data_IF_175496160828
#
_entry.id   IF_175496160828
#
_cell.length_a   1.000
_cell.length_b   1.000
_cell.length_c   1.000
_cell.angle_alpha   90.00
_cell.angle_beta   90.00
_cell.angle_gamma   90.00
#
_symmetry.space_group_name_H-M   'P 1'
#
loop_
_entity.id
_entity.type
_entity.pdbx_description
1 polymer ?
#
# COMPACT_ATOMS: atom_id res chain seq x y z
N UNK A 1 28.36 -19.70 5.83
CA UNK A 1 28.43 -19.67 3.69
C UNK A 1 27.78 -17.91 3.50
N UNK A 2 28.18 -17.02 3.26
CA UNK A 2 27.25 -15.94 2.39
C UNK A 2 26.26 -16.99 1.45
N UNK A 3 25.09 -16.98 1.63
CA UNK A 3 24.05 -17.40 0.16
C UNK A 3 24.59 -16.47 -0.87
N UNK A 4 24.77 -16.74 -1.78
CA UNK A 4 25.47 -16.32 -3.11
C UNK A 4 24.00 -15.69 -4.02
N UNK A 5 23.57 -14.67 -3.48
CA UNK A 5 22.09 -14.27 -4.61
C UNK A 5 22.88 -14.29 -6.25
N UNK A 6 21.77 -14.10 -7.10
CA UNK A 6 21.32 -14.33 -8.70
C UNK A 6 21.32 -12.94 -8.83
N UNK A 7 22.43 -11.88 -8.91
CA UNK A 7 22.30 -10.78 -9.40
C UNK A 7 21.29 -10.79 -11.08
N UNK A 8 20.65 -9.39 -11.04
CA UNK A 8 19.42 -9.38 -11.96
C UNK A 8 20.54 -8.46 -12.96
N UNK A 9 20.76 -8.50 -14.15
CA UNK A 9 21.49 -8.13 -14.94
C UNK A 9 20.95 -7.21 -16.23
N UNK A 10 21.91 -6.32 -16.95
CA UNK A 10 21.53 -5.43 -17.84
C UNK A 10 20.79 -6.62 -19.01
N UNK A 11 21.50 -7.37 -19.16
CA UNK A 11 20.88 -8.59 -20.33
C UNK A 11 19.53 -9.56 -20.31
N UNK A 12 19.13 -9.03 -18.55
CA UNK A 12 18.25 -9.25 -18.20
C UNK A 12 16.81 -8.55 -18.37
N UNK A 13 16.85 -7.42 -18.57
CA UNK A 13 16.33 -6.31 -19.07
C UNK A 13 15.66 -6.70 -20.14
N UNK A 14 15.91 -7.37 -21.37
CA UNK A 14 14.63 -7.59 -22.30
C UNK A 14 14.42 -8.98 -22.81
N UNK A 15 15.28 -9.84 -21.70
CA UNK A 15 14.67 -11.43 -21.55
C UNK A 15 13.94 -11.87 -20.50
N UNK A 16 13.72 -11.00 -19.43
CA UNK A 16 13.50 -11.53 -18.33
C UNK A 16 11.77 -10.83 -17.97
N UNK A 17 10.84 -11.42 -17.57
CA UNK A 17 9.79 -10.67 -16.94
C UNK A 17 10.17 -10.46 -15.62
N UNK A 18 9.83 -9.09 -14.71
CA UNK A 18 9.73 -9.21 -13.39
C UNK A 18 8.09 -9.42 -12.99
N UNK A 19 8.30 -10.02 -11.84
CA UNK A 19 6.88 -10.37 -11.09
C UNK A 19 6.77 -9.76 -9.94
N UNK A 20 5.44 -9.27 -9.91
CA UNK A 20 5.10 -8.23 -8.80
C UNK A 20 4.28 -8.72 -8.02
N UNK A 21 4.19 -9.10 -6.63
CA UNK A 21 3.32 -9.54 -6.18
C UNK A 21 2.12 -8.07 -5.68
N UNK A 22 0.92 -8.65 -5.61
CA UNK A 22 -0.16 -7.59 -5.16
C UNK A 22 -0.52 -7.00 -4.05
N UNK A 23 -0.33 -6.11 -3.78
CA UNK A 23 -0.79 -5.66 -2.07
C UNK A 23 -1.81 -4.08 -2.71
N UNK A 24 -1.22 -3.44 -3.65
CA UNK A 24 -2.53 -2.35 -3.81
C UNK A 24 -2.52 -2.73 -5.71
N UNK A 25 -3.78 -3.14 -6.19
CA UNK A 25 -4.31 -2.97 -7.30
C UNK A 25 -3.52 -1.62 -8.41
N UNK A 26 -4.14 -0.34 -7.96
CA UNK A 26 -4.05 0.42 -8.86
C UNK A 26 -2.93 1.23 -8.61
N UNK A 27 -2.37 1.36 -7.77
CA UNK A 27 -0.67 1.67 -7.32
C UNK A 27 -0.10 0.95 -8.05
N UNK A 28 0.45 -0.46 -8.00
CA UNK A 28 0.99 -1.25 -8.37
C UNK A 28 1.33 -1.20 -9.99
N UNK A 29 -0.28 -1.27 -10.54
CA UNK A 29 -0.37 -1.23 -11.97
C UNK A 29 0.11 -0.02 -12.42
N UNK A 30 0.06 1.52 -11.73
CA UNK A 30 0.45 2.69 -12.20
C UNK A 30 2.38 2.60 -11.93
N UNK A 31 2.67 2.29 -11.20
CA UNK A 31 4.23 1.88 -10.96
C UNK A 31 4.56 0.60 -11.89
N UNK A 32 4.01 -0.10 -11.96
CA UNK A 32 4.31 -1.45 -13.53
C UNK A 32 3.97 -0.24 -14.99
N UNK A 33 3.55 0.35 -15.16
CA UNK A 33 3.37 1.32 -16.09
C UNK A 33 4.23 2.27 -16.87
N UNK A 34 4.66 2.82 -15.78
CA UNK A 34 6.19 3.32 -15.14
C UNK A 34 6.96 2.76 -15.44
N UNK A 35 7.48 1.67 -14.84
CA UNK A 35 8.46 0.73 -14.86
C UNK A 35 8.59 -0.21 -16.35
N UNK A 36 7.72 -0.33 -16.75
CA UNK A 36 7.34 -0.84 -18.43
C UNK A 36 8.18 0.18 -19.80
N UNK A 37 7.56 1.56 -19.14
CA UNK A 37 8.00 3.17 -20.20
C UNK A 37 9.85 2.53 -20.29
N UNK A 38 10.29 2.65 -19.37
CA UNK A 38 11.73 2.42 -18.97
C UNK A 38 12.60 1.28 -19.43
N UNK A 39 11.50 0.19 -20.36
CA UNK A 39 12.25 -0.88 -20.95
C UNK A 39 12.15 -2.32 -20.21
N UNK A 40 11.22 -2.67 -18.84
CA UNK A 40 11.35 -3.65 -18.16
C UNK A 40 9.70 -4.03 -18.28
N UNK A 41 9.94 -5.68 -18.52
CA UNK A 41 9.01 -5.91 -18.91
C UNK A 41 8.19 -6.61 -17.83
N UNK A 42 7.40 -5.98 -17.01
CA UNK A 42 6.94 -6.02 -15.59
C UNK A 42 5.10 -6.81 -15.70
N UNK A 43 5.16 -7.20 -14.87
CA UNK A 43 3.47 -7.98 -14.74
C UNK A 43 3.36 -8.60 -13.28
N UNK A 44 2.31 -7.71 -13.20
CA UNK A 44 1.75 -7.53 -11.34
C UNK A 44 0.84 -8.99 -10.89
N UNK A 45 1.35 -9.81 -10.45
CA UNK A 45 0.49 -10.85 -9.77
C UNK A 45 -0.95 -10.93 -9.63
N UNK A 46 -1.74 -11.50 -9.80
CA UNK A 46 -2.91 -11.88 -9.71
C UNK A 46 -4.03 -12.83 -9.32
N UNK A 47 -2.75 -13.67 -8.82
CA UNK A 47 -3.31 -15.00 -8.32
C UNK A 47 -3.53 -14.56 -7.28
N UNK A 48 -4.58 -15.14 -6.50
CA UNK A 48 -5.76 -15.34 -4.85
C UNK A 48 -5.83 -16.37 -4.68
N UNK A 49 -6.89 -16.09 -3.86
CA UNK A 49 -7.63 -17.57 -2.99
C UNK A 49 -6.47 -18.72 -2.15
N UNK A 50 -7.15 -19.79 -1.83
CA UNK A 50 -6.41 -20.49 -0.75
C UNK A 50 -5.24 -21.25 -1.13
N UNK A 51 -5.00 -21.37 -2.51
CA UNK A 51 -4.05 -22.00 -3.25
C UNK A 51 -2.38 -21.35 -2.77
N UNK A 52 -2.86 -19.91 -2.59
CA UNK A 52 -1.79 -18.59 -2.72
C UNK A 52 -1.03 -18.97 -0.52
N UNK A 53 -2.36 -19.01 -0.05
CA UNK A 53 -2.07 -18.97 1.50
C UNK A 53 -1.32 -20.79 2.00
N UNK A 54 -1.86 -21.42 1.05
CA UNK A 54 -1.62 -23.01 1.75
C UNK A 54 0.31 -23.02 0.85
N UNK A 55 0.63 -22.13 -0.18
CA UNK A 55 1.71 -22.31 -0.92
C UNK A 55 2.64 -21.72 0.09
N UNK A 56 2.27 -20.51 0.31
CA UNK A 56 2.84 -19.58 1.42
C UNK A 56 2.85 -20.62 2.82
N UNK A 57 2.54 -20.81 3.48
CA UNK A 57 2.31 -21.35 4.48
C UNK A 57 3.13 -22.95 4.45
N UNK A 58 3.63 -23.29 3.34
CA UNK A 58 4.14 -24.67 3.22
C UNK A 58 5.73 -24.12 3.14
N UNK A 59 6.45 -22.82 2.73
CA UNK A 59 7.23 -22.37 2.57
C UNK A 59 8.01 -21.71 2.86
N UNK A 60 6.87 -20.83 3.57
CA UNK A 60 7.43 -19.57 4.21
C UNK A 60 8.15 -19.98 5.98
N UNK A 61 7.57 -20.58 6.52
CA UNK A 61 8.61 -21.24 7.91
C UNK A 61 7.39 -21.04 8.64
N UNK A 62 7.50 -21.69 9.92
CA UNK A 62 6.79 -21.40 10.85
C UNK A 62 6.77 -19.38 11.42
N UNK A 63 7.97 -19.15 11.60
CA UNK A 63 8.38 -18.02 12.22
C UNK A 63 7.85 -16.59 11.07
N UNK A 64 7.27 -16.96 10.27
CA UNK A 64 6.98 -15.83 9.16
C UNK A 64 5.75 -15.18 9.56
N UNK A 65 5.83 -14.00 9.22
CA UNK A 65 4.80 -12.89 9.57
C UNK A 65 3.74 -13.82 7.99
N UNK A 66 2.27 -12.84 8.56
CA UNK A 66 1.45 -13.53 7.70
C UNK A 66 1.47 -12.91 6.32
N UNK A 67 2.04 -11.44 5.99
CA UNK A 67 2.09 -10.74 4.69
C UNK A 67 3.10 -11.65 4.14
N UNK A 68 4.17 -11.88 5.20
CA UNK A 68 5.25 -12.91 4.37
C UNK A 68 4.85 -14.26 3.63
N UNK A 69 3.69 -14.96 4.34
CA UNK A 69 3.01 -15.86 3.26
C UNK A 69 2.52 -15.82 2.77
N UNK A 70 1.57 -14.58 2.62
CA UNK A 70 0.96 -14.31 1.51
C UNK A 70 2.08 -14.11 -0.17
N UNK A 71 2.77 -12.91 0.35
CA UNK A 71 3.98 -12.76 -0.98
C UNK A 71 4.57 -13.65 -1.56
N UNK A 72 5.17 -14.66 -0.24
CA UNK A 72 6.04 -15.98 -0.76
C UNK A 72 4.58 -17.05 -1.80
N UNK A 73 3.90 -16.69 -1.18
CA UNK A 73 2.93 -17.70 -1.25
C UNK A 73 2.20 -17.58 -2.69
N UNK A 74 2.27 -15.64 -3.79
CA UNK A 74 1.76 -15.23 -4.74
C UNK A 74 3.22 -15.60 -5.83
N UNK A 75 4.33 -15.83 -5.53
CA UNK A 75 5.39 -15.63 -5.81
C UNK A 75 5.51 -17.28 -6.35
N UNK A 76 5.15 -18.37 -5.49
CA UNK A 76 5.79 -19.59 -5.27
C UNK A 76 4.07 -20.20 -6.45
N UNK A 77 3.51 -19.91 -6.23
CA UNK A 77 1.83 -20.20 -7.00
C UNK A 77 1.96 -19.53 -8.61
N UNK A 78 2.58 -18.79 -8.31
CA UNK A 78 2.86 -18.23 -10.00
C UNK A 78 3.91 -19.05 -10.72
N UNK A 79 5.35 -19.45 -9.88
CA UNK A 79 6.53 -19.85 -10.61
C UNK A 79 5.90 -21.46 -10.83
N UNK A 80 5.07 -22.36 -9.93
CA UNK A 80 4.83 -23.13 -10.22
C UNK A 80 3.34 -23.72 -11.22
N UNK A 81 3.02 -23.04 -11.30
CA UNK A 81 1.69 -22.55 -12.26
C UNK A 81 2.27 -23.09 -13.87
N UNK A 82 3.02 -22.72 -14.06
CA UNK A 82 3.70 -23.58 -15.49
C UNK A 82 3.34 -22.43 -16.21
N UNK A 83 3.18 -21.10 -15.98
CA UNK A 83 2.56 -19.81 -17.04
C UNK A 83 4.06 -19.02 -17.01
N UNK A 84 5.23 -19.33 -16.87
CA UNK A 84 6.35 -18.33 -16.57
C UNK A 84 7.27 -19.55 -16.68
N UNK A 85 8.30 -19.57 -17.62
CA UNK A 85 9.81 -20.23 -17.86
C UNK A 85 10.21 -19.44 -16.80
N UNK A 86 10.70 -20.55 -15.24
CA UNK A 86 11.69 -19.83 -14.32
C UNK A 86 12.83 -19.41 -14.43
N UNK A 87 13.47 -19.44 -15.68
CA UNK A 87 14.54 -19.36 -16.55
C UNK A 87 14.86 -17.58 -17.13
N UNK A 88 13.29 -17.15 -17.04
CA UNK A 88 13.28 -15.90 -17.91
C UNK A 88 11.99 -15.15 -16.70
N UNK A 89 12.33 -15.18 -15.78
CA UNK A 89 11.62 -14.31 -14.78
C UNK A 89 12.26 -13.49 -13.52
N UNK A 90 12.51 -12.06 -13.10
CA UNK A 90 12.90 -12.51 -11.83
C UNK A 90 11.62 -11.82 -10.78
N UNK A 91 11.77 -11.83 -9.61
CA UNK A 91 10.72 -11.14 -8.66
C UNK A 91 11.35 -9.72 -8.26
N UNK A 92 10.38 -8.99 -8.34
CA UNK A 92 10.53 -7.74 -7.58
C UNK A 92 9.72 -7.40 -6.85
N UNK A 93 10.32 -7.26 -5.14
CA UNK A 93 9.90 -7.40 -4.08
C UNK A 93 10.00 -5.78 -3.11
N UNK A 94 8.44 -5.41 -2.30
CA UNK A 94 8.62 -4.38 -1.45
C UNK A 94 8.71 -4.61 -0.59
N UNK A 95 9.04 -4.17 0.99
CA UNK A 95 9.11 -4.32 1.93
C UNK A 95 8.99 -3.27 2.53
N UNK A 96 8.15 -2.20 3.42
CA UNK A 96 7.81 -1.54 3.87
C UNK A 96 7.73 -1.52 5.32
N UNK A 97 7.49 -2.33 6.07
CA UNK A 97 7.30 -3.13 7.72
C UNK A 97 8.58 -3.47 7.90
N UNK A 98 8.00 -3.69 9.46
CA UNK A 98 8.53 -3.78 10.92
C UNK A 98 9.49 -4.39 10.97
N UNK A 99 9.58 -5.79 10.10
CA UNK A 99 10.35 -7.18 10.63
C UNK A 99 12.10 -6.73 9.80
N UNK A 100 12.14 -5.76 9.27
CA UNK A 100 13.36 -5.35 8.21
C UNK A 100 13.17 -5.97 6.90
N UNK A 101 13.88 -5.51 5.65
CA UNK A 101 13.84 -6.05 4.65
C UNK A 101 14.48 -7.65 4.39
N UNK A 102 16.04 -7.38 5.24
CA UNK A 102 17.03 -8.56 5.02
C UNK A 102 16.03 -9.47 5.75
N UNK A 103 15.58 -9.40 6.70
CA UNK A 103 14.96 -11.16 7.04
C UNK A 103 13.87 -11.63 6.11
N UNK A 104 13.27 -10.65 5.53
CA UNK A 104 12.14 -11.10 4.72
C UNK A 104 12.82 -11.83 3.47
N UNK A 105 14.13 -11.48 2.89
CA UNK A 105 14.89 -11.66 2.00
C UNK A 105 15.40 -12.59 2.01
N UNK A 106 15.51 -13.21 3.36
CA UNK A 106 16.12 -14.28 3.72
C UNK A 106 15.08 -15.34 3.47
N UNK A 107 14.05 -15.12 4.37
CA UNK A 107 12.78 -16.39 4.69
C UNK A 107 12.17 -16.39 2.72
N UNK A 108 12.17 -15.39 1.77
CA UNK A 108 11.73 -15.42 0.53
C UNK A 108 12.80 -16.42 -0.30
N UNK A 109 14.10 -16.15 -0.39
CA UNK A 109 15.39 -17.21 -0.70
C UNK A 109 15.02 -18.23 -0.22
N UNK A 110 14.98 -18.51 1.36
CA UNK A 110 14.84 -20.18 1.65
C UNK A 110 13.84 -20.53 1.28
N UNK A 111 12.65 -19.82 0.51
CA UNK A 111 11.80 -20.59 0.12
C UNK A 111 11.65 -20.78 -1.17
N UNK A 112 12.21 -20.35 -1.82
CA UNK A 112 12.87 -19.97 -3.57
C UNK A 112 13.13 -21.52 -3.67
N UNK A 113 14.66 -21.87 -2.81
CA UNK A 113 15.72 -22.90 -2.68
C UNK A 113 14.50 -24.25 -2.21
N UNK A 114 13.91 -23.92 -1.25
CA UNK A 114 13.54 -25.07 -0.95
C UNK A 114 12.14 -25.79 -2.12
N UNK A 115 11.45 -24.96 -2.85
CA UNK A 115 10.81 -25.12 -4.32
C UNK A 115 11.89 -25.39 -5.43
N UNK A 116 12.76 -25.36 -5.06
CA UNK A 116 13.63 -25.21 -6.09
C UNK A 116 13.39 -24.53 -7.25
N UNK A 117 13.61 -22.99 -6.91
CA UNK A 117 13.70 -21.71 -7.60
C UNK A 117 14.88 -20.64 -7.15
N UNK A 118 15.69 -21.59 -6.36
CA UNK A 118 17.21 -21.05 -6.25
C UNK A 118 17.79 -20.18 -7.31
N UNK A 119 17.47 -20.56 -8.56
CA UNK A 119 17.81 -19.75 -9.81
C UNK A 119 17.71 -18.83 -10.25
N UNK A 120 16.30 -18.26 -9.34
CA UNK A 120 15.48 -17.13 -10.06
C UNK A 120 15.95 -15.71 -9.19
N UNK A 121 15.75 -14.63 -10.06
CA UNK A 121 16.82 -13.59 -9.16
C UNK A 121 14.99 -12.46 -8.56
N UNK A 122 16.16 -12.04 -7.39
CA UNK A 122 15.20 -11.51 -6.22
C UNK A 122 15.74 -9.59 -6.48
N UNK A 123 14.59 -9.14 -6.95
CA UNK A 123 15.35 -7.51 -6.55
C UNK A 123 14.87 -6.92 -5.41
N UNK A 124 15.19 -6.25 -4.46
CA UNK A 124 14.32 -5.64 -3.52
C UNK A 124 15.18 -3.65 -3.55
N UNK A 125 14.18 -3.25 -3.75
CA UNK A 125 14.30 -1.65 -3.23
C UNK A 125 15.76 -1.21 -2.18
N UNK A 126 15.19 -1.77 -1.44
CA UNK A 126 16.33 -1.71 0.02
C UNK A 126 17.40 -1.94 0.10
N UNK A 127 17.64 -3.47 -0.35
CA UNK A 127 18.80 -3.91 -0.48
C UNK A 127 19.59 -4.06 -1.78
N UNK A 128 19.19 -2.52 -2.91
CA UNK A 128 19.62 -2.15 -3.60
C UNK A 128 21.74 -1.73 -3.21
N UNK A 129 21.56 -1.45 -2.29
CA UNK A 129 22.36 -0.87 -1.34
C UNK A 129 23.70 -2.14 -0.79
N UNK A 130 22.76 -3.50 -1.10
CA UNK A 130 24.14 -4.87 -0.74
C UNK A 130 23.60 -5.26 -1.45
N UNK A 131 23.34 -5.41 -2.58
CA UNK A 131 23.13 -6.29 -3.94
C UNK A 131 23.73 -5.41 -5.15
N UNK A 132 24.16 -5.66 -6.22
CA UNK A 132 24.24 -5.26 -7.29
C UNK A 132 23.45 -5.35 -8.30
N UNK A 133 22.21 -4.82 -8.38
CA UNK A 133 21.65 -5.31 -9.94
C UNK A 133 21.93 -4.51 -10.62
N UNK A 134 22.69 -5.02 -11.65
CA UNK A 134 23.19 -3.76 -12.91
C UNK A 134 22.17 -3.70 -14.00
N UNK A 135 20.98 -4.58 -14.08
CA UNK A 135 19.58 -4.68 -14.77
C UNK A 135 18.64 -3.55 -14.26
N UNK A 136 18.97 -3.42 -12.77
CA UNK A 136 17.49 -2.32 -12.02
C UNK A 136 18.30 -1.36 -10.89
N UNK A 137 18.03 -0.61 -11.85
CA UNK A 137 18.66 1.08 -11.21
C UNK A 137 17.07 1.97 -11.08
N UNK A 138 17.22 2.55 -10.17
CA UNK A 138 15.96 3.59 -10.00
C UNK A 138 16.77 5.10 -9.85
N UNK A 139 17.06 5.50 -11.31
CA UNK A 139 17.39 7.14 -11.23
C UNK A 139 16.42 8.08 -10.93
N UNK A 140 17.05 9.18 -10.54
CA UNK A 140 16.13 10.39 -10.11
C UNK A 140 14.74 10.20 -11.14
N UNK A 141 14.73 10.29 -11.99
CA UNK A 141 13.92 10.45 -13.11
C UNK A 141 12.54 9.18 -12.83
N UNK A 142 13.24 8.10 -12.90
CA UNK A 142 12.23 6.87 -12.53
C UNK A 142 12.00 7.19 -10.99
N UNK A 143 12.44 6.92 -10.37
CA UNK A 143 12.28 7.49 -9.01
C UNK A 143 10.89 8.86 -8.65
N UNK A 144 11.00 9.94 -9.08
CA UNK A 144 9.83 10.62 -9.61
C UNK A 144 8.54 10.32 -10.15
N UNK A 145 9.23 10.05 -11.66
CA UNK A 145 7.85 8.76 -11.91
C UNK A 145 7.15 7.69 -10.87
N UNK A 146 7.94 7.07 -10.59
CA UNK A 146 7.25 6.11 -9.58
C UNK A 146 6.24 7.10 -8.01
N UNK A 147 7.11 8.31 -7.85
CA UNK A 147 6.42 8.66 -6.67
C UNK A 147 5.06 9.50 -7.26
N UNK A 148 4.72 9.95 -8.76
CA UNK A 148 3.74 10.84 -8.88
C UNK A 148 2.42 9.32 -9.23
N UNK A 149 3.26 8.14 -9.55
CA UNK A 149 2.45 7.59 -10.00
C UNK A 149 1.45 6.76 -8.65
N UNK A 150 2.52 6.58 -7.82
CA UNK A 150 2.19 6.33 -6.11
C UNK A 150 0.79 7.35 -5.47
N UNK A 151 1.05 8.70 -6.11
CA UNK A 151 -0.02 10.15 -5.13
C UNK A 151 -0.62 10.26 -6.29
N UNK A 152 -0.79 10.04 -7.32
CA UNK A 152 -2.07 10.34 -8.43
C UNK A 152 -2.44 8.88 -8.12
N UNK A 153 -2.20 7.50 -7.52
CA UNK A 153 -2.91 6.34 -7.23
C UNK A 153 -4.13 6.11 -5.98
N UNK A 154 -3.21 7.04 -5.00
CA UNK A 154 -3.96 7.74 -3.71
C UNK A 154 -5.08 8.73 -4.03
N UNK A 155 -4.73 9.84 -4.92
CA UNK A 155 -5.55 10.70 -4.95
C UNK A 155 -7.29 10.14 -5.50
N UNK A 156 -6.69 8.89 -6.60
CA UNK A 156 -7.78 8.02 -7.37
C UNK A 156 -8.45 7.57 -6.44
N UNK A 157 -7.80 6.50 -5.11
CA UNK A 157 -8.49 6.03 -4.76
C UNK A 157 -9.31 6.81 -3.37
N UNK A 158 -8.71 7.71 -2.90
CA UNK A 158 -9.45 8.46 -1.91
C UNK A 158 -10.53 8.91 -2.69
N UNK A 159 -10.71 9.69 -4.19
CA UNK A 159 -12.01 10.25 -4.45
C UNK A 159 -12.93 8.89 -4.91
N UNK A 160 -12.54 7.63 -5.30
CA UNK A 160 -13.45 6.48 -6.09
C UNK A 160 -14.03 5.74 -4.69
N UNK A 161 -13.22 5.85 -3.29
CA UNK A 161 -14.05 5.38 -2.60
C UNK A 161 -15.23 6.23 -1.50
N UNK A 162 -15.06 7.64 -1.97
CA UNK A 162 -16.01 8.61 -1.90
C UNK A 162 -17.33 8.50 -3.07
N UNK A 163 -17.34 8.02 -4.60
CA UNK A 163 -18.01 8.12 -5.15
C UNK A 163 -18.41 6.66 -5.59
N UNK A 164 -18.09 5.58 -5.34
CA UNK A 164 -18.41 4.04 -5.58
C UNK A 164 -19.51 4.04 -4.86
N UNK A 165 -19.80 4.25 -3.63
CA UNK A 165 -20.89 3.83 -2.95
C UNK A 165 -22.06 4.86 -2.98
N UNK A 166 -22.35 5.44 -3.87
CA UNK A 166 -23.43 6.79 -4.43
C UNK A 166 -23.37 6.80 -5.67
N UNK A 167 -22.53 6.21 -6.68
CA UNK A 167 -22.90 6.68 -7.98
C UNK A 167 -24.54 6.05 -8.62
N UNK A 168 -24.82 6.49 -9.40
CA UNK A 168 -26.12 6.41 -9.81
C UNK A 168 -25.35 5.31 -10.95
N UNK A 169 -24.70 5.25 -11.87
CA UNK A 169 -24.15 4.03 -12.99
C UNK A 169 -23.28 3.56 -12.44
N UNK A 170 -23.55 2.47 -12.30
CA UNK A 170 -22.66 0.92 -11.31
C UNK A 170 -21.43 1.16 -12.64
N UNK A 171 -19.85 1.34 -12.00
CA UNK A 171 -19.14 0.83 -12.62
C UNK A 171 -18.40 2.91 -13.11
N UNK A 172 -19.18 3.28 -13.47
CA UNK A 172 -17.96 4.70 -14.04
C UNK A 172 -17.12 5.47 -12.91
N UNK A 173 -17.12 5.08 -11.56
CA UNK A 173 -15.73 5.49 -11.01
C UNK A 173 -14.56 4.41 -11.48
N UNK A 174 -14.85 2.77 -11.40
CA UNK A 174 -13.92 2.31 -12.61
C UNK A 174 -13.08 2.47 -13.85
N UNK A 175 -14.42 3.10 -14.68
CA UNK A 175 -14.23 2.97 -15.86
C UNK A 175 -13.46 4.88 -16.10
N UNK A 176 -13.18 5.51 -15.37
CA UNK A 176 -12.82 6.66 -15.09
C UNK A 176 -11.28 6.47 -14.23
N UNK A 177 -11.20 5.79 -13.56
CA UNK A 177 -9.69 4.74 -12.77
C UNK A 177 -9.05 4.53 -14.29
N UNK A 178 -10.02 3.98 -14.76
CA UNK A 178 -9.18 2.95 -16.17
C UNK A 178 -8.53 3.72 -17.36
N UNK A 179 -9.74 5.13 -17.33
CA UNK A 179 -9.11 6.33 -18.47
C UNK A 179 -7.80 6.84 -17.89
N UNK A 180 -7.45 7.49 -16.58
CA UNK A 180 -6.84 8.20 -15.76
C UNK A 180 -5.41 7.67 -15.97
N UNK A 181 -5.46 6.36 -15.31
CA UNK A 181 -4.56 5.25 -15.47
C UNK A 181 -3.98 5.08 -16.84
N UNK A 182 -4.46 4.60 -18.01
CA UNK A 182 -4.02 4.68 -19.06
C UNK A 182 -3.28 5.80 -19.92
N UNK A 183 -4.08 7.11 -19.32
CA UNK A 183 -3.17 8.07 -19.66
C UNK A 183 -2.14 8.70 -18.80
N UNK A 184 -2.07 8.37 -17.88
CA UNK A 184 -1.03 8.95 -16.60
C UNK A 184 0.25 7.66 -16.76
N UNK A 185 -0.03 6.72 -17.09
CA UNK A 185 0.55 5.76 -17.58
C UNK A 185 2.00 6.72 -18.85
N UNK A 186 1.64 6.91 -19.26
CA UNK A 186 1.75 7.01 -20.94
C UNK A 186 2.81 8.51 -20.44
N UNK A 187 2.07 9.71 -20.07
CA UNK A 187 2.74 10.67 -19.71
C UNK A 187 4.05 10.58 -18.20
N UNK A 188 3.50 10.10 -17.65
CA UNK A 188 4.76 9.30 -16.32
C UNK A 188 6.05 8.61 -17.24
N UNK A 189 5.40 7.97 -18.61
CA UNK A 189 6.19 7.27 -19.30
C UNK A 189 7.22 8.03 -20.39
N UNK A 190 6.74 9.37 -20.32
CA UNK A 190 7.35 10.13 -21.67
C UNK A 190 8.91 10.49 -21.82
N UNK A 191 9.34 10.62 -22.74
CA UNK A 191 10.39 11.60 -22.78
C UNK A 191 10.78 13.02 -22.08
N UNK A 192 12.09 12.65 -21.29
CA UNK A 192 11.68 14.29 -20.73
C UNK A 192 11.52 14.63 -19.16
N UNK A 193 11.86 15.62 -18.66
CA UNK A 193 11.41 15.69 -17.33
C UNK A 193 9.78 15.93 -16.96
N UNK A 194 9.76 15.22 -16.18
CA UNK A 194 7.87 15.29 -15.37
C UNK A 194 7.65 17.01 -14.58
N UNK A 195 7.22 17.93 -15.45
CA UNK A 195 6.54 18.82 -15.18
C UNK A 195 5.79 18.47 -13.97
N UNK A 196 6.43 19.35 -12.49
CA UNK A 196 5.50 19.30 -11.65
C UNK A 196 3.81 20.54 -11.75
N UNK A 197 3.78 21.15 -12.44
CA UNK A 197 2.62 22.12 -13.31
C UNK A 197 2.16 21.27 -13.77
N UNK A 198 2.41 20.43 -14.44
CA UNK A 198 1.45 19.06 -15.74
C UNK A 198 0.76 18.27 -14.24
N UNK A 199 1.57 17.82 -13.35
CA UNK A 199 1.27 16.99 -12.39
C UNK A 199 -0.04 17.65 -11.61
N UNK A 200 0.51 19.19 -11.14
CA UNK A 200 -1.08 19.34 -10.54
C UNK A 200 -2.43 20.19 -11.08
N UNK A 201 -2.04 20.43 -12.81
CA UNK A 201 -3.16 20.15 -13.39
C UNK A 201 -3.76 19.17 -13.41
N UNK A 202 -3.32 18.08 -13.75
CA UNK A 202 -4.16 16.67 -13.82
C UNK A 202 -4.58 15.93 -12.65
N UNK A 203 -4.03 16.82 -11.29
CA UNK A 203 -4.62 16.26 -10.13
C UNK A 203 -6.28 17.17 -10.12
N UNK A 204 -6.00 18.52 -10.37
CA UNK A 204 -7.20 19.12 -10.92
C UNK A 204 -7.90 18.67 -11.33
N UNK A 205 -7.55 17.94 -12.55
CA UNK A 205 -8.92 17.56 -13.33
C UNK A 205 -9.14 16.27 -13.07
N UNK A 206 -8.47 15.49 -12.45
CA UNK A 206 -8.91 14.25 -11.78
C UNK A 206 -10.23 14.41 -10.19
N UNK A 207 -9.62 15.33 -10.01
CA UNK A 207 -10.85 15.74 -9.01
C UNK A 207 -11.89 16.51 -10.03
N UNK A 208 -12.20 17.07 -10.63
CA UNK A 208 -13.11 17.27 -11.40
C UNK A 208 -13.79 16.44 -12.42
N UNK A 209 -13.62 15.38 -12.36
CA UNK A 209 -14.30 14.24 -13.32
C UNK A 209 -14.73 13.58 -12.44
N UNK A 210 -13.91 13.23 -10.94
CA UNK A 210 -14.26 12.23 -10.03
C UNK A 210 -16.19 13.35 -9.51
N UNK A 211 -16.09 14.75 -9.64
CA UNK A 211 -17.06 15.09 -8.94
C UNK A 211 -18.09 15.54 -10.05
N UNK A 212 -17.59 15.48 -11.37
CA UNK A 212 -19.09 15.06 -12.36
C UNK A 212 -19.98 13.86 -12.43
N UNK A 213 -19.26 13.06 -11.76
CA UNK A 213 -20.15 11.66 -11.72
C UNK A 213 -21.14 11.81 -10.98
N UNK A 214 -22.43 11.53 -11.27
CA UNK A 214 -23.78 11.68 -10.68
C UNK A 214 -23.79 10.78 -9.77
N UNK A 215 -24.07 11.17 -8.60
CA UNK A 215 -24.37 10.62 -7.18
C UNK A 215 -25.56 10.66 -6.78
N UNK A 216 -25.74 9.69 -6.16
CA UNK A 216 -27.43 9.40 -5.24
C UNK A 216 -27.12 9.54 -3.12
N UNK A 217 -27.54 10.83 -2.99
CA UNK A 217 -27.57 11.16 -1.70
C UNK A 217 -28.31 10.35 -1.01
N UNK A 218 -28.00 9.18 -0.36
CA UNK A 218 -28.32 8.24 0.49
C UNK A 218 -27.51 8.40 2.37
N UNK A 219 -28.03 8.02 3.60
CA UNK A 219 -27.30 7.73 4.88
C UNK A 219 -25.88 7.08 3.89
N UNK A 220 -25.52 6.99 4.41
CA UNK A 220 -24.01 6.02 4.32
C UNK A 220 -22.94 5.79 5.71
N UNK A 221 -22.68 4.88 6.27
CA UNK A 221 -21.89 4.47 7.19
C UNK A 221 -20.36 5.20 6.80
N UNK A 222 -19.49 5.75 7.52
CA UNK A 222 -18.48 5.94 6.86
C UNK A 222 -17.55 5.33 8.30
N UNK A 223 -16.27 4.53 7.31
CA UNK A 223 -15.64 3.04 7.63
C UNK A 223 -14.29 3.59 7.48
N UNK A 224 -13.28 3.90 8.89
CA UNK A 224 -12.10 3.86 8.56
C UNK A 224 -11.18 2.97 8.78
N UNK A 225 -10.46 2.38 7.60
CA UNK A 225 -9.71 0.82 7.45
C UNK A 225 -8.20 1.27 8.09
N UNK A 226 -7.83 1.09 8.99
CA UNK A 226 -5.93 0.89 9.04
C UNK A 226 -5.36 -0.32 9.24
N UNK A 227 -4.34 -0.43 9.82
CA UNK A 227 -3.68 -2.06 10.41
C UNK A 227 -2.16 -2.19 9.52
N UNK A 228 -1.56 -3.26 9.74
CA UNK A 228 -0.70 -3.59 9.38
C UNK A 228 -0.66 -3.32 7.64
N UNK A 229 0.44 -3.10 7.28
CA UNK A 229 0.49 -2.13 5.41
C UNK A 229 0.19 -3.29 4.53
N UNK A 230 0.10 -4.34 4.51
CA UNK A 230 0.05 -5.49 3.29
C UNK A 230 -1.24 -5.95 3.48
N UNK A 231 -1.69 -6.07 4.80
CA UNK A 231 -3.09 -6.72 5.30
C UNK A 231 -3.97 -5.23 4.83
N UNK A 232 -3.60 -4.28 5.30
CA UNK A 232 -4.81 -3.41 4.99
C UNK A 232 -5.36 -2.77 4.04
N UNK A 233 -4.07 -2.93 2.98
CA UNK A 233 -4.45 -3.15 1.50
C UNK A 233 -4.81 -3.96 0.68
N UNK A 234 -4.31 -5.11 1.30
CA UNK A 234 -4.30 -6.36 -0.19
C UNK A 234 -5.76 -7.13 -0.26
N UNK A 235 -5.95 -7.18 -0.88
CA UNK A 235 -7.54 -8.02 -1.45
C UNK A 235 -7.18 -9.20 -0.95
N UNK A 236 -5.92 -9.99 -1.01
CA UNK A 236 -5.74 -11.18 -0.84
C UNK A 236 -5.86 -11.50 1.13
N UNK A 237 -4.86 -10.29 1.77
CA UNK A 237 -4.76 -10.31 2.76
C UNK A 237 -5.72 -10.16 3.89
N UNK A 238 -6.70 -9.45 3.38
CA UNK A 238 -8.11 -8.74 4.05
C UNK A 238 -9.16 -9.64 3.62
N UNK A 239 -9.14 -10.27 2.84
CA UNK A 239 -10.48 -10.78 1.72
C UNK A 239 -11.52 -9.94 1.72
N UNK A 240 -10.91 -9.28 0.55
CA UNK A 240 -11.51 -7.87 -0.03
C UNK A 240 -12.46 -6.84 0.93
N UNK A 241 -11.88 -6.74 2.50
CA UNK A 241 -12.62 -6.09 2.95
C UNK A 241 -12.56 -4.71 2.25
N UNK A 242 -12.65 -3.89 1.73
CA UNK A 242 -12.63 -2.91 1.22
C UNK A 242 -14.39 -2.85 0.39
N UNK A 243 -14.17 -3.89 -0.28
CA UNK A 243 -15.44 -4.38 -1.51
C UNK A 243 -16.68 -4.83 -1.08
N UNK A 244 -15.96 -5.52 0.26
CA UNK A 244 -17.41 -6.11 1.28
C UNK A 244 -18.15 -5.20 2.02
N UNK A 245 -17.34 -3.79 2.29
CA UNK A 245 -17.89 -2.54 2.80
C UNK A 245 -18.69 -2.06 2.07
N UNK A 246 -18.54 -1.99 0.82
CA UNK A 246 -18.82 -0.98 0.17
C UNK A 246 -20.37 -1.50 -0.55
N UNK A 247 -19.79 -2.72 -0.75
CA UNK A 247 -20.87 -3.78 -1.49
C UNK A 247 -22.04 -3.68 -0.16
N UNK A 248 -22.10 -3.25 1.34
CA UNK A 248 -23.09 -3.46 2.38
C UNK A 248 -23.31 -2.35 2.54
N UNK A 249 -23.07 -0.72 1.60
CA UNK A 249 -23.18 0.34 1.14
C UNK A 249 -22.77 1.39 2.36
N UNK A 250 -21.49 0.95 2.99
CA UNK A 250 -20.24 1.93 3.68
C UNK A 250 -19.43 2.84 2.74
N UNK A 251 -19.64 3.58 3.53
CA UNK A 251 -17.82 4.86 2.54
C UNK A 251 -16.67 4.44 3.22
N UNK A 252 -15.80 3.90 3.02
CA UNK A 252 -14.71 3.50 3.00
C UNK A 252 -13.55 4.70 3.13
N UNK A 253 -12.56 4.65 4.08
CA UNK A 253 -11.62 5.87 4.25
C UNK A 253 -10.53 4.99 4.72
N UNK A 254 -9.87 4.80 3.17
CA UNK A 254 -8.32 4.16 3.94
C UNK A 254 -7.12 5.44 3.47
N UNK A 255 -6.20 5.44 4.28
CA UNK A 255 -4.60 6.60 4.57
C UNK A 255 -4.33 5.86 2.96
N UNK A 256 -3.73 6.93 2.28
CA UNK A 256 -2.98 6.36 0.93
C UNK A 256 -1.81 5.99 1.30
N UNK A 257 -0.98 4.85 0.72
CA UNK A 257 0.40 4.45 1.02
C UNK A 257 0.91 6.05 0.58
N UNK A 258 1.16 6.82 0.17
CA UNK A 258 2.35 8.06 0.62
C UNK A 258 2.19 8.25 2.19
N UNK A 259 1.20 7.81 2.76
CA UNK A 259 1.55 7.84 4.88
C UNK A 259 1.82 7.01 4.70
N UNK A 260 2.54 5.73 4.67
CA UNK A 260 3.57 4.68 4.92
C UNK A 260 5.15 4.77 4.79
N UNK A 261 4.69 6.09 3.68
CA UNK A 261 6.13 5.96 2.83
C UNK A 261 6.82 7.04 3.85
N UNK A 262 5.98 8.09 3.89
CA UNK A 262 6.48 9.38 4.59
C UNK A 262 6.69 9.03 6.12
N UNK A 263 5.74 7.90 6.80
CA UNK A 263 6.68 7.45 7.86
C UNK A 263 8.13 6.86 7.96
N UNK A 264 8.04 5.60 7.15
CA UNK A 264 9.16 5.13 6.98
C UNK A 264 10.40 6.56 6.76
N UNK A 265 10.10 7.48 5.67
CA UNK A 265 11.18 8.45 5.70
C UNK A 265 10.99 9.34 6.86
N UNK A 266 10.38 9.60 7.64
CA UNK A 266 10.63 10.20 9.13
C UNK A 266 11.12 9.50 10.03
N UNK A 267 11.05 7.59 10.55
CA UNK A 267 12.04 7.40 11.04
C UNK A 267 13.47 7.60 10.44
N UNK A 268 13.76 7.25 8.99
CA UNK A 268 14.56 7.33 8.43
C UNK A 268 15.83 8.25 8.43
N UNK A 269 15.11 9.49 8.72
CA UNK A 269 15.73 10.89 8.83
C UNK A 269 16.27 11.00 10.14
N UNK A 270 15.60 10.78 11.06
CA UNK A 270 16.33 10.57 12.63
C UNK A 270 16.59 9.21 12.90
N UNK A 271 16.84 8.07 12.94
CA UNK A 271 17.64 7.08 13.65
C UNK A 271 18.57 6.59 12.71
N UNK A 272 18.83 7.41 11.30
CA UNK A 272 20.21 6.95 10.72
C UNK A 272 21.30 7.61 11.30
N UNK A 273 22.56 6.75 11.26
CA UNK A 273 23.74 6.79 11.86
C UNK A 273 24.48 7.73 11.20
N UNK A 274 24.48 7.50 9.97
CA UNK A 274 25.03 8.73 9.03
C UNK A 274 24.39 9.86 8.41
N UNK A 275 25.00 10.66 8.73
CA UNK A 275 24.87 12.14 8.31
C UNK A 275 24.39 12.66 6.92
N UNK A 276 24.83 11.75 6.31
CA UNK A 276 24.78 12.01 4.50
C UNK A 276 22.81 11.52 4.01
N UNK A 277 23.15 9.91 4.77
CA UNK A 277 21.55 9.75 4.43
C UNK A 277 20.59 10.28 5.06
N UNK A 278 21.15 10.86 6.39
CA UNK A 278 19.74 11.73 6.97
C UNK A 278 19.41 12.84 5.93
N UNK A 279 20.60 13.40 5.29
CA UNK A 279 20.12 14.51 5.08
C UNK A 279 18.96 14.49 3.59
N UNK A 280 19.59 13.08 2.95
CA UNK A 280 18.63 12.56 1.72
C UNK A 280 17.39 12.46 2.09
N UNK A 281 17.14 11.21 3.56
CA UNK A 281 15.70 11.05 3.85
C UNK A 281 15.14 12.20 4.10
N UNK A 282 15.89 13.79 4.81
CA UNK A 282 15.35 14.23 4.66
C UNK A 282 14.54 15.17 3.84
N UNK A 283 15.40 15.35 2.45
CA UNK A 283 15.07 15.45 1.27
C UNK A 283 14.09 15.09 0.69
N UNK A 284 14.16 14.06 0.89
CA UNK A 284 12.83 13.10 0.41
C UNK A 284 11.83 13.14 1.25
N UNK A 285 11.66 13.10 1.93
CA UNK A 285 10.42 13.26 3.33
C UNK A 285 9.96 14.65 2.89
N UNK A 286 10.92 15.59 2.60
CA UNK A 286 10.12 17.19 2.49
C UNK A 286 9.44 17.01 1.01
N UNK A 287 9.93 16.68 0.22
CA UNK A 287 9.92 16.83 -1.39
C UNK A 287 8.28 16.03 -1.29
N UNK A 288 8.03 14.34 -1.26
CA UNK A 288 6.92 13.78 -0.82
C UNK A 288 5.66 14.42 0.00
N UNK A 289 6.25 15.22 0.98
CA UNK A 289 4.91 15.36 1.81
C UNK A 289 4.36 16.62 1.31
N UNK A 290 5.53 18.08 0.71
CA UNK A 290 4.92 19.23 -0.10
C UNK A 290 4.27 18.99 -1.26
N UNK A 291 4.33 17.94 -2.05
CA UNK A 291 3.22 16.83 -2.84
C UNK A 291 2.11 16.62 -2.60
N UNK A 292 2.18 15.86 -1.59
CA UNK A 292 1.23 15.39 -0.76
C UNK A 292 -0.03 16.69 -0.08
N UNK A 293 0.71 17.21 0.37
CA UNK A 293 -0.18 18.85 0.92
C UNK A 293 -0.34 19.74 -0.21
N UNK A 294 -0.19 19.94 -1.58
CA UNK A 294 -1.13 20.25 -2.68
C UNK A 294 -1.79 19.49 -3.08
N UNK A 295 -1.87 18.25 -3.00
CA UNK A 295 -3.08 17.24 -3.35
C UNK A 295 -3.88 18.07 -2.66
N UNK A 296 -3.89 17.48 -0.99
CA UNK A 296 -4.63 17.86 0.02
C UNK A 296 -5.41 19.33 -0.32
N UNK A 297 -4.73 20.23 -0.99
CA UNK A 297 -5.07 21.19 -1.08
C UNK A 297 -5.77 21.66 -2.67
N UNK A 298 -5.45 21.39 -3.51
CA UNK A 298 -6.44 21.06 -4.75
C UNK A 298 -7.48 20.06 -4.53
N UNK A 299 -7.75 19.41 -3.23
CA UNK A 299 -9.05 18.54 -3.36
C UNK A 299 -9.77 19.43 -2.65
N UNK A 300 -9.41 20.55 -1.20
CA UNK A 300 -10.26 21.32 -1.12
C UNK A 300 -10.85 22.59 -1.40
N UNK A 301 -9.87 22.87 -2.72
CA UNK A 301 -10.07 24.46 -3.90
C UNK A 301 -11.04 23.73 -4.57
N UNK A 302 -11.02 22.60 -4.91
CA UNK A 302 -11.77 22.39 -6.42
C UNK A 302 -12.75 21.35 -5.66
N UNK A 303 -13.62 21.20 -4.87
CA UNK A 303 -14.30 20.18 -5.41
C UNK A 303 -15.19 19.88 -3.61
N UNK A 304 -16.42 19.67 -3.52
CA UNK A 304 -17.04 19.04 -1.93
C UNK A 304 -16.36 17.26 -1.37
N UNK A 305 -15.50 16.87 -2.09
CA UNK A 305 -14.97 15.93 -1.39
C UNK A 305 -14.10 15.91 -0.33
N UNK A 306 -14.35 15.47 0.75
CA UNK A 306 -13.38 14.87 2.02
C UNK A 306 -12.06 15.08 1.68
N UNK A 307 -10.92 15.52 2.66
CA UNK A 307 -9.55 15.58 2.17
C UNK A 307 -9.13 14.27 3.82
N UNK A 308 -7.79 13.69 3.83
CA UNK A 308 -7.56 13.61 4.65
C UNK A 308 -6.37 14.56 5.20
N UNK A 309 -6.73 14.33 6.80
CA UNK A 309 -5.55 15.36 7.53
C UNK A 309 -4.32 15.22 6.66
N UNK A 310 -3.44 16.50 6.68
CA UNK A 310 -2.12 16.56 6.48
C UNK A 310 -1.37 15.19 7.54
N UNK A 311 -0.26 14.66 7.11
CA UNK A 311 0.62 13.74 7.64
C UNK A 311 1.40 14.12 8.85
N UNK A 312 1.83 15.66 9.20
CA UNK A 312 2.45 16.22 10.16
C UNK A 312 0.91 16.53 11.28
N UNK A 313 0.35 16.82 10.97
CA UNK A 313 -0.68 16.98 11.96
C UNK A 313 -1.19 15.61 12.15
N UNK A 314 -1.28 14.75 11.06
CA UNK A 314 -2.11 12.87 11.85
C UNK A 314 -0.93 12.95 12.67
N UNK A 315 0.25 12.86 12.42
CA UNK A 315 1.45 12.29 13.47
C UNK A 315 1.39 13.12 15.20
N UNK A 316 1.27 14.46 14.49
CA UNK A 316 0.94 14.86 16.27
C UNK A 316 -0.18 14.60 16.80
N UNK A 317 -0.96 13.74 16.46
CA UNK A 317 -2.03 13.29 17.51
C UNK A 317 -1.65 12.14 18.35
N UNK A 318 -0.79 11.44 17.61
CA UNK A 318 0.12 10.12 18.17
C UNK A 318 0.31 10.93 19.59
N UNK A 319 1.41 12.35 19.32
CA UNK A 319 2.61 12.62 20.12
C UNK A 319 2.56 12.75 21.35
N UNK A 320 1.34 13.49 21.82
CA UNK A 320 0.25 14.29 22.11
C UNK A 320 0.16 13.01 23.48
N UNK A 321 -0.02 11.86 22.82
CA UNK A 321 -0.67 10.82 23.92
C UNK A 321 0.33 9.66 23.96
N UNK A 322 1.30 9.38 23.56
CA UNK A 322 2.87 8.75 23.58
C UNK A 322 3.43 9.26 24.52
N UNK A 323 3.26 7.94 25.95
CA UNK A 323 4.44 8.38 26.98
C UNK A 323 5.79 8.18 26.23
N UNK A 324 6.84 9.00 27.32
CA UNK A 324 8.53 9.22 26.93
C UNK A 324 8.83 7.45 26.58
N UNK A 325 8.59 6.34 26.47
CA UNK A 325 9.14 5.28 26.38
C UNK A 325 8.65 4.61 25.39
N UNK A 326 7.36 4.78 24.11
CA UNK A 326 7.09 3.87 23.02
C UNK A 326 8.55 4.22 22.14
N UNK A 327 9.22 3.30 21.42
CA UNK A 327 9.82 3.15 20.86
C UNK A 327 9.33 3.29 19.36
N UNK A 328 9.36 4.52 18.13
CA UNK A 328 9.07 4.62 16.76
C UNK A 328 8.92 3.23 15.98
N UNK A 329 7.65 2.70 16.20
CA UNK A 329 7.28 1.49 15.46
C UNK A 329 5.95 1.72 14.75
N UNK A 330 4.99 1.18 13.79
CA UNK A 330 3.78 0.94 13.32
C UNK A 330 2.68 1.47 14.23
N UNK A 331 3.09 1.29 15.38
CA UNK A 331 2.07 1.20 16.39
C UNK A 331 1.96 2.39 16.17
N UNK A 332 3.05 3.61 16.26
CA UNK A 332 2.14 4.79 16.41
C UNK A 332 1.69 5.72 15.22
N UNK A 333 1.78 5.14 13.81
CA UNK A 333 1.37 5.84 12.51
C UNK A 333 -0.24 4.82 12.86
N UNK A 334 -0.22 3.66 13.15
CA UNK A 334 -1.56 3.19 13.44
C UNK A 334 -2.60 4.56 14.68
N UNK A 335 -1.88 4.42 15.80
CA UNK A 335 -2.82 5.71 17.00
C UNK A 335 -3.15 6.81 16.42
N UNK A 336 -2.34 7.32 15.34
CA UNK A 336 -2.75 8.35 14.76
C UNK A 336 -2.86 8.29 13.81
N UNK A 337 -3.37 7.32 13.03
CA UNK A 337 -4.37 7.17 12.19
C UNK A 337 -5.68 7.31 12.49
N UNK A 338 -5.91 6.22 13.08
CA UNK A 338 -7.26 5.90 13.95
C UNK A 338 -7.73 7.33 14.80
N UNK A 339 -6.49 8.22 15.19
CA UNK A 339 -7.26 9.64 16.14
C UNK A 339 -7.49 10.89 15.48
N UNK A 340 -6.67 10.30 14.25
CA UNK A 340 -7.13 11.41 12.87
C UNK A 340 -8.37 11.28 12.05
N UNK A 341 -9.33 9.84 12.09
CA UNK A 341 -10.35 9.85 11.69
C UNK A 341 -11.01 10.11 12.92
N UNK A 342 -10.99 9.59 14.31
CA UNK A 342 -12.16 10.44 14.96
C UNK A 342 -12.23 11.53 15.34
N UNK A 343 -11.33 12.38 14.93
CA UNK A 343 -11.10 13.90 15.03
C UNK A 343 -11.61 14.58 13.04
N UNK A 344 -11.79 13.48 12.53
CA UNK A 344 -12.87 14.08 11.62
C UNK A 344 -13.60 13.00 11.05
N UNK A 345 -14.82 12.52 12.23
CA UNK A 345 -16.06 12.73 12.41
C UNK A 345 -16.20 11.03 11.83
N UNK A 346 -15.44 10.17 11.44
CA UNK A 346 -15.08 9.02 11.26
C UNK A 346 -14.71 8.37 12.45
N UNK A 347 -16.40 7.51 12.83
CA UNK A 347 -16.16 6.78 14.20
C UNK A 347 -16.09 5.61 14.18
N UNK A 348 -16.21 4.81 13.28
CA UNK A 348 -16.61 3.46 13.40
C UNK A 348 -15.02 3.01 12.55
N UNK A 349 -14.07 2.40 12.31
CA UNK A 349 -12.66 1.92 12.65
C UNK A 349 -12.67 0.41 12.50
N UNK A 350 -12.07 0.12 11.13
CA UNK A 350 -11.72 -1.70 11.12
C UNK A 350 -10.30 -1.49 11.26
N UNK A 351 -9.58 -2.54 12.29
CA UNK A 351 -8.63 -2.33 12.81
C UNK A 351 -8.09 -3.17 12.30
N UNK A 352 -6.94 -3.32 10.99
CA UNK A 352 -6.48 -5.10 10.33
C UNK A 352 -5.26 -5.68 11.03
N UNK A 353 -4.90 -6.17 12.03
CA UNK A 353 -3.77 -6.64 12.45
C UNK A 353 -3.65 -8.37 11.86
N UNK A 354 -2.16 -8.83 11.98
CA UNK A 354 -1.87 -10.15 12.03
C UNK A 354 -1.92 -10.31 13.18
N UNK A 355 -2.31 -11.90 14.05
CA UNK A 355 -2.06 -12.05 15.12
C UNK A 355 -0.64 -11.88 15.87
N UNK A 356 -0.42 -11.15 16.85
CA UNK A 356 0.44 -10.94 17.89
C UNK A 356 1.00 -9.67 17.97
N UNK A 357 0.10 -8.82 17.17
CA UNK A 357 0.53 -6.86 17.44
C UNK A 357 0.44 -6.18 19.00
N UNK A 358 0.72 -5.19 19.04
CA UNK A 358 0.34 -4.55 20.14
C UNK A 358 -1.34 -3.74 19.80
N UNK A 359 -1.75 -4.02 18.68
CA UNK A 359 -3.00 -3.83 18.52
C UNK A 359 -4.34 -3.24 19.92
N UNK A 360 -4.70 -4.24 20.43
CA UNK A 360 -5.12 -3.98 21.58
C UNK A 360 -4.99 -2.96 22.64
N UNK A 361 -3.72 -2.64 22.96
CA UNK A 361 -3.37 -1.27 23.56
C UNK A 361 -3.58 -0.29 23.14
N UNK A 362 -3.21 -0.07 21.84
CA UNK A 362 -3.64 0.88 20.92
C UNK A 362 -4.96 1.16 21.00
N UNK A 363 -5.87 0.32 20.84
CA UNK A 363 -7.79 0.71 20.81
C UNK A 363 -7.90 1.04 21.85
N UNK A 364 -7.50 0.40 23.11
CA UNK A 364 -7.31 0.97 24.29
C UNK A 364 -7.10 2.06 24.51
N UNK A 365 -5.83 2.95 24.10
CA UNK A 365 -4.92 4.20 24.28
C UNK A 365 -6.58 5.11 23.49
N UNK A 366 -6.56 4.67 22.34
CA UNK A 366 -7.67 5.48 21.01
C UNK A 366 -8.91 5.88 22.01
N UNK A 367 -9.48 4.54 22.37
CA UNK A 367 -10.95 4.41 23.16
C UNK A 367 -10.87 5.73 24.69
N UNK A 368 -9.94 5.16 25.15
CA UNK A 368 -9.59 6.46 26.42
C UNK A 368 -9.59 7.61 26.04
N UNK A 369 -9.28 8.00 24.36
CA UNK A 369 -8.77 9.25 24.27
C UNK A 369 -10.35 9.97 23.84
N UNK A 370 -11.01 9.36 22.91
CA UNK A 370 -12.56 9.32 22.06
C UNK A 370 -12.96 8.47 22.37
N UNK A 371 -14.07 8.26 23.38
CA UNK A 371 -14.72 7.15 23.95
C UNK A 371 -15.70 7.04 22.77
N UNK A 372 -16.35 7.40 22.13
CA UNK A 372 -17.18 7.72 21.15
C UNK A 372 -16.78 6.48 19.62
N UNK A 373 -15.48 6.15 19.72
CA UNK A 373 -14.87 5.27 18.59
C UNK A 373 -15.28 4.20 19.23
N UNK A 374 -15.79 3.59 17.64
CA UNK A 374 -16.23 2.22 17.95
C UNK A 374 -14.79 1.28 17.18
N UNK A 375 -13.99 0.35 17.74
CA UNK A 375 -12.77 -0.15 16.81
C UNK A 375 -13.18 -1.68 16.87
N UNK A 376 -13.37 -2.48 15.60
CA UNK A 376 -13.25 -3.81 15.25
C UNK A 376 -11.89 -4.04 15.18
N UNK A 377 -11.24 -4.80 16.03
CA UNK A 377 -9.97 -5.34 15.35
C UNK A 377 -10.67 -6.44 14.59
N UNK A 378 -9.49 -6.67 13.53
CA UNK A 378 -10.19 -7.92 12.78
C UNK A 378 -8.34 -8.31 12.42
N UNK A 379 -7.97 -9.70 13.30
CA UNK A 379 -7.44 -10.68 13.15
C UNK A 379 -6.70 -11.36 11.72
N UNK A 380 -6.25 -11.48 10.41
CA UNK A 380 -6.25 -11.80 9.37
C UNK A 380 -5.28 -12.68 9.64
N UNK A 381 -5.25 -14.00 9.58
CA UNK A 381 -4.35 -15.46 9.15
C UNK A 381 -4.75 -16.42 8.44
N UNK A 382 -3.98 -17.43 8.11
CA UNK A 382 -4.11 -17.99 7.20
C UNK A 382 -5.33 -19.15 7.59
N UNK A 383 -5.97 -19.14 8.59
CA UNK A 383 -7.68 -19.93 9.21
C UNK A 383 -8.49 -18.61 9.39
N UNK A 384 -8.29 -17.44 8.98
CA UNK A 384 -9.22 -16.76 9.10
C UNK A 384 -10.20 -16.30 8.40
N UNK A 385 -10.93 -17.24 7.68
CA UNK A 385 -12.18 -17.08 7.12
C UNK A 385 -13.53 -17.73 8.32
N UNK A 386 -13.96 -16.13 9.05
CA UNK A 386 -14.71 -16.70 9.77
C UNK A 386 -16.11 -15.63 9.83
N UNK A 387 -17.00 -16.65 9.44
CA UNK A 387 -18.45 -15.77 9.79
C UNK A 387 -18.79 -14.76 10.89
N UNK A 388 -18.24 -15.37 11.53
CA UNK A 388 -17.99 -13.89 13.25
C UNK A 388 -17.81 -12.67 12.46
N UNK A 389 -16.53 -12.81 11.87
CA UNK A 389 -16.09 -11.04 11.29
C UNK A 389 -16.80 -10.72 10.45
N UNK A 390 -17.58 -11.23 9.58
CA UNK A 390 -18.58 -10.46 8.64
C UNK A 390 -19.66 -10.19 9.12
N UNK A 391 -20.00 -11.07 10.32
CA UNK A 391 -21.33 -10.52 11.00
C UNK A 391 -21.07 -8.99 11.88
N UNK A 392 -19.88 -8.68 12.59
CA UNK A 392 -19.15 -8.02 13.65
C UNK A 392 -19.28 -6.85 12.11
N UNK A 393 -18.78 -6.22 11.43
CA UNK A 393 -18.94 -5.51 10.60
C UNK A 393 -19.89 -5.39 9.54
N UNK A 394 -21.09 -6.49 9.52
CA UNK A 394 -22.48 -5.81 9.59
C UNK A 394 -23.15 -5.10 10.37
N UNK A 395 -23.01 -5.59 11.76
CA UNK A 395 -23.21 -4.75 13.13
C UNK A 395 -22.78 -3.76 13.05
N UNK A 396 -21.61 -3.47 12.61
CA UNK A 396 -20.73 -2.38 12.88
C UNK A 396 -21.73 -1.02 12.02
N UNK A 397 -22.20 -1.56 10.43
CA UNK A 397 -22.56 -0.99 9.28
C UNK A 397 -23.97 -0.48 10.00
N UNK A 398 -24.82 -1.44 10.37
CA UNK A 398 -26.60 -1.30 11.03
C UNK A 398 -26.37 -0.25 12.01
N UNK A 399 -25.38 -0.42 12.93
CA UNK A 399 -25.28 0.74 14.14
C UNK A 399 -24.93 2.20 13.82
N UNK A 400 -24.77 2.10 12.50
CA UNK A 400 -24.01 3.57 11.80
C UNK A 400 -24.71 4.25 10.95
N UNK A 401 -25.97 3.46 10.69
CA UNK A 401 -27.14 4.26 9.76
C UNK A 401 -28.34 4.99 10.39
#
# INVERSE_FOLDING_TARGET
>A
MEKKYIPFTEKMIKSHKILIPTMLPLHFSMVGSVLSTYGYNVEILSNNGREVIETGLKYAGEDACYSAVLVIGQFLSALKSGHYDSHRVALLFFCTGGMGEAHYLQILRSALESAGFDHVPVISLESAKLEKHTGFVLDSKKLHGITYAVLYADLMMSLSNQCKPYEVNEGECDDLISRWQRRLGRELGAEGPIEYKTVKENCRQIVRDFAAIKLEKRPTAKIGIVGELYVKYSPLGNNCLEDCLMCEGAQVIIPGLANSILYTLYNSKTESKSFLRRLVYRFMYNFLLRKKNDIIRIIKENSVFDSLMPFEETLALAEKHAGHGEKAGESRLLAAEMLAFAKNGVKNIVCNQPMGGDGKEIIDLVKSIDPDVNVVAVDYDANSFSDETDELLRQMIKDSK
#
